data_IF_317716073514
#
_entry.id   IF_317716073514
#
_cell.length_a   1.000
_cell.length_b   1.000
_cell.length_c   1.000
_cell.angle_alpha   90.00
_cell.angle_beta   90.00
_cell.angle_gamma   90.00
#
_symmetry.space_group_name_H-M   'P 1'
#
loop_
_entity.id
_entity.type
_entity.pdbx_description
1 polymer ?
#
# COMPACT_ATOMS: atom_id res chain seq x y z
N UNK A 1 -9.89 0.13 22.18
CA UNK A 1 -9.26 0.95 20.63
C UNK A 1 -7.93 0.06 20.38
N UNK A 2 -7.36 -0.31 20.93
CA UNK A 2 -5.64 -0.51 20.63
C UNK A 2 -5.31 -1.80 20.35
N UNK A 3 -6.30 -2.82 20.97
CA UNK A 3 -6.76 -4.19 20.83
C UNK A 3 -7.40 -4.92 19.60
N UNK A 4 -7.98 -4.05 19.32
CA UNK A 4 -9.15 -4.07 17.92
C UNK A 4 -8.75 -3.54 16.40
N UNK A 5 -8.66 -2.56 16.86
CA UNK A 5 -7.31 -1.95 15.36
C UNK A 5 -5.81 -1.15 16.28
N UNK A 6 -4.84 -1.93 16.28
CA UNK A 6 -3.49 -1.59 16.75
C UNK A 6 -2.78 -0.69 15.94
N UNK A 7 -2.60 0.58 16.11
CA UNK A 7 -1.88 1.69 15.60
C UNK A 7 -0.29 0.92 15.70
N UNK A 8 0.35 1.55 14.43
CA UNK A 8 1.70 0.96 13.85
C UNK A 8 2.46 0.99 15.01
N UNK A 9 2.69 1.65 15.87
CA UNK A 9 3.94 1.74 17.13
C UNK A 9 3.44 0.11 17.75
N UNK A 10 2.05 -0.07 17.84
CA UNK A 10 1.72 -1.34 18.59
C UNK A 10 2.25 -2.51 18.09
N UNK A 11 2.03 -2.08 16.56
CA UNK A 11 2.16 -3.33 15.55
C UNK A 11 3.63 -3.66 15.93
N UNK A 12 4.44 -2.65 15.60
CA UNK A 12 6.27 -2.89 15.62
C UNK A 12 6.87 -3.17 16.71
N UNK A 13 6.04 -2.81 17.86
CA UNK A 13 6.14 -3.17 19.49
C UNK A 13 5.97 -5.07 19.91
N UNK A 14 5.28 -5.05 18.74
CA UNK A 14 4.71 -6.67 18.83
C UNK A 14 3.49 -7.37 19.27
N UNK A 15 2.60 -6.21 19.70
CA UNK A 15 1.55 -6.03 20.53
C UNK A 15 0.27 -6.51 19.66
N UNK A 16 0.80 -7.61 19.03
CA UNK A 16 -0.95 -7.66 18.14
C UNK A 16 -1.37 -9.41 18.35
N UNK A 17 -2.35 -9.68 18.47
CA UNK A 17 -2.85 -11.04 18.75
C UNK A 17 -1.74 -11.96 17.64
N UNK A 18 -1.72 -11.72 16.51
CA UNK A 18 -1.05 -12.95 15.89
C UNK A 18 0.37 -13.28 17.11
N UNK A 19 0.91 -12.12 17.07
CA UNK A 19 2.27 -12.36 18.16
C UNK A 19 2.34 -13.16 19.24
N UNK A 20 0.67 -12.74 20.42
CA UNK A 20 1.12 -12.78 21.64
C UNK A 20 0.90 -14.34 21.76
N UNK A 21 -0.46 -14.70 20.71
CA UNK A 21 -0.52 -16.13 20.52
C UNK A 21 0.31 -17.10 19.51
N UNK A 22 1.49 -16.28 19.10
CA UNK A 22 2.22 -17.01 17.92
C UNK A 22 2.46 -18.54 18.23
N UNK A 23 2.53 -18.89 19.66
CA UNK A 23 3.20 -20.51 20.03
C UNK A 23 1.44 -21.52 19.28
N UNK A 24 0.23 -21.12 19.53
CA UNK A 24 -0.62 -21.43 19.46
C UNK A 24 -0.93 -21.84 17.69
N UNK A 25 -1.04 -20.53 17.33
CA UNK A 25 -1.32 -20.05 15.81
C UNK A 25 0.00 -20.95 15.34
N UNK A 26 1.22 -21.10 15.44
CA UNK A 26 2.07 -21.72 14.32
C UNK A 26 2.66 -20.52 13.35
N UNK A 27 3.32 -21.29 12.49
CA UNK A 27 3.55 -20.14 11.34
C UNK A 27 2.78 -19.90 10.25
N UNK A 28 2.31 -18.73 9.76
CA UNK A 28 1.41 -18.83 8.14
C UNK A 28 2.36 -18.73 7.00
N UNK A 29 3.51 -18.94 7.29
CA UNK A 29 4.14 -19.99 5.95
C UNK A 29 3.96 -21.35 6.00
N UNK A 30 4.12 -22.15 6.69
CA UNK A 30 3.46 -23.71 6.80
C UNK A 30 2.28 -24.09 6.73
N UNK A 31 1.48 -23.22 7.15
CA UNK A 31 -0.21 -23.92 6.74
C UNK A 31 -1.22 -22.72 6.83
N UNK A 32 -0.89 -21.70 5.63
CA UNK A 32 -1.61 -20.55 5.35
C UNK A 32 -3.27 -20.70 6.05
N UNK A 33 -3.73 -21.61 5.43
CA UNK A 33 -5.45 -21.71 5.88
C UNK A 33 -5.70 -21.72 7.38
N UNK A 34 -5.10 -23.14 7.84
CA UNK A 34 -4.81 -23.50 9.28
C UNK A 34 -5.11 -22.68 10.15
N UNK A 35 -3.33 -21.65 9.96
CA UNK A 35 -3.57 -20.12 10.81
C UNK A 35 -3.81 -19.67 11.19
N UNK A 36 -4.96 -19.18 9.40
CA UNK A 36 -6.14 -18.31 9.57
C UNK A 36 -7.17 -18.63 10.66
N UNK A 37 -7.41 -19.92 10.27
CA UNK A 37 -9.06 -20.45 11.10
C UNK A 37 -8.54 -19.91 12.64
N UNK A 38 -7.53 -20.87 13.03
CA UNK A 38 -6.73 -20.49 14.44
C UNK A 38 -7.04 -19.19 14.54
N UNK A 39 -6.20 -18.25 14.13
CA UNK A 39 -6.40 -16.69 14.11
C UNK A 39 -8.04 -16.28 14.24
N UNK A 40 -8.83 -16.69 13.33
CA UNK A 40 -10.32 -16.05 13.47
C UNK A 40 -10.99 -16.60 15.04
N UNK A 41 -10.55 -18.04 15.41
CA UNK A 41 -10.96 -18.73 17.02
C UNK A 41 -10.60 -17.68 18.43
N UNK A 42 -9.62 -17.52 17.79
CA UNK A 42 -8.36 -16.64 18.57
C UNK A 42 -9.47 -15.55 19.26
N UNK A 43 -9.10 -14.55 18.07
CA UNK A 43 -9.68 -13.19 17.38
C UNK A 43 -11.07 -12.92 18.16
N UNK A 44 -11.93 -13.83 17.99
CA UNK A 44 -12.82 -13.72 18.32
C UNK A 44 -13.38 -14.04 20.23
N UNK A 45 -11.92 -15.06 20.56
CA UNK A 45 -12.60 -15.68 21.86
C UNK A 45 -12.03 -13.89 22.56
N UNK A 46 -10.62 -13.23 22.22
CA UNK A 46 -9.99 -12.08 22.56
C UNK A 46 -11.37 -11.02 22.51
N UNK A 47 -11.84 -10.74 21.79
CA UNK A 47 -12.75 -9.78 21.40
C UNK A 47 -13.66 -10.00 22.35
N UNK A 48 -14.70 -11.09 22.27
CA UNK A 48 -15.69 -11.34 23.35
C UNK A 48 -15.33 -11.02 24.48
N UNK A 49 -13.93 -11.51 25.38
CA UNK A 49 -13.67 -10.91 26.60
C UNK A 49 -13.29 -9.67 26.68
N UNK A 50 -13.31 -8.71 25.69
CA UNK A 50 -12.48 -7.61 26.06
C UNK A 50 -13.53 -6.23 26.88
N UNK A 51 -14.97 -6.72 26.93
CA UNK A 51 -15.69 -5.51 27.48
C UNK A 51 -15.91 -6.15 28.70
N UNK A 52 -15.44 -7.53 29.28
CA UNK A 52 -15.93 -8.01 30.33
C UNK A 52 -14.40 -7.59 31.41
N UNK A 53 -12.98 -7.72 30.53
CA UNK A 53 -12.00 -7.16 31.39
C UNK A 53 -11.89 -5.45 31.33
N UNK A 54 -12.89 -4.61 30.08
CA UNK A 54 -13.18 -3.52 31.01
C UNK A 54 -13.68 -2.99 32.45
N UNK A 55 -15.22 -4.20 32.09
CA UNK A 55 -15.72 -4.25 33.31
C UNK A 55 -15.01 -4.45 34.65
N UNK A 56 -13.88 -5.06 35.07
CA UNK A 56 -13.52 -5.87 35.77
C UNK A 56 -11.95 -4.86 35.96
N UNK A 57 -11.21 -3.94 34.98
CA UNK A 57 -10.80 -2.77 34.87
C UNK A 57 -11.06 -1.30 35.95
N UNK A 58 -12.67 -1.27 35.32
CA UNK A 58 -13.29 -0.47 36.64
C UNK A 58 -13.40 -0.44 37.84
N UNK A 59 -14.30 -1.94 38.21
CA UNK A 59 -14.58 -1.88 39.38
C UNK A 59 -12.24 -2.44 40.38
N UNK A 60 -11.69 -2.52 39.48
CA UNK A 60 -10.61 -2.59 39.90
C UNK A 60 -9.81 -1.00 40.06
N UNK A 61 -10.39 -0.56 39.11
CA UNK A 61 -10.09 1.28 39.47
C UNK A 61 -10.82 1.61 40.95
N UNK A 62 -11.60 1.37 41.15
CA UNK A 62 -12.35 1.54 42.66
C UNK A 62 -13.99 2.58 41.80
N UNK A 63 -13.96 2.91 40.92
CA UNK A 63 -15.01 3.58 40.34
C UNK A 63 -15.71 3.14 40.55
N UNK A 64 -16.48 2.03 40.27
CA UNK A 64 -17.52 1.06 40.85
C UNK A 64 -17.36 0.53 42.44
N UNK A 65 -17.85 0.51 43.45
CA UNK A 65 -17.55 -0.28 44.67
C UNK A 65 -17.80 -1.90 44.97
N UNK A 66 -18.50 -1.79 43.81
CA UNK A 66 -19.15 -3.19 43.63
C UNK A 66 -19.98 -4.22 42.69
N UNK A 67 -19.94 -5.32 42.34
CA UNK A 67 -20.56 -5.30 41.03
C UNK A 67 -22.36 -5.67 41.50
N UNK A 68 -22.80 -5.00 42.42
CA UNK A 68 -24.16 -4.99 43.12
C UNK A 68 -24.43 -3.67 42.54
N UNK A 69 -23.44 -3.09 42.70
CA UNK A 69 -23.59 -1.02 42.63
C UNK A 69 -24.15 -0.94 41.36
N UNK A 70 -23.99 -2.18 40.28
CA UNK A 70 -23.72 -2.04 38.73
C UNK A 70 -24.98 -2.46 38.78
N UNK A 71 -25.56 -3.64 38.78
CA UNK A 71 -26.79 -4.55 38.54
C UNK A 71 -28.03 -4.28 39.53
N UNK A 72 -28.17 -3.00 40.78
CA UNK A 72 -28.98 -2.56 41.26
C UNK A 72 -29.28 -1.13 40.73
N UNK A 73 -28.09 -0.47 41.62
CA UNK A 73 -28.22 0.84 41.72
C UNK A 73 -27.49 1.72 40.42
N UNK A 74 -27.06 0.60 39.18
CA UNK A 74 -26.54 1.18 38.17
C UNK A 74 -27.38 1.93 36.88
N UNK A 75 -27.59 2.50 36.72
CA UNK A 75 -28.25 3.42 35.11
C UNK A 75 -28.37 2.08 34.47
N UNK A 76 -29.57 2.17 33.35
CA UNK A 76 -30.20 0.96 32.85
C UNK A 76 -29.41 0.82 31.37
N UNK A 77 -28.16 1.95 31.07
CA UNK A 77 -26.91 1.44 30.31
C UNK A 77 -26.14 0.62 31.00
N UNK A 78 -25.92 0.90 31.85
CA UNK A 78 -24.85 0.00 32.64
C UNK A 78 -24.94 -1.78 32.50
N UNK A 79 -26.33 -1.73 32.70
CA UNK A 79 -27.10 -3.09 33.34
C UNK A 79 -26.92 -3.37 31.69
N UNK A 80 -27.22 -3.15 30.81
CA UNK A 80 -27.30 -3.79 29.51
C UNK A 80 -25.72 -4.02 29.02
N UNK A 81 -24.41 -3.10 29.48
CA UNK A 81 -23.94 -3.22 29.50
C UNK A 81 -22.78 -4.52 29.92
N UNK A 82 -23.52 -4.56 31.24
CA UNK A 82 -22.93 -5.71 31.96
C UNK A 82 -23.35 -7.43 31.28
N UNK A 83 -24.60 -7.36 31.32
CA UNK A 83 -25.35 -8.65 30.74
C UNK A 83 -24.36 -8.80 29.54
N UNK A 84 -24.63 -7.68 28.06
CA UNK A 84 -24.52 -8.23 27.09
C UNK A 84 -22.55 -8.57 27.55
N UNK A 85 -21.87 -7.72 28.12
CA UNK A 85 -20.50 -8.35 28.25
C UNK A 85 -19.89 -9.84 28.92
N UNK A 86 -21.31 -10.05 29.52
CA UNK A 86 -21.19 -11.40 29.97
C UNK A 86 -21.70 -12.49 29.14
N UNK A 87 -22.83 -12.53 27.76
CA UNK A 87 -24.15 -13.10 27.11
C UNK A 87 -22.44 -13.34 26.00
N UNK A 88 -21.56 -12.28 25.55
CA UNK A 88 -20.42 -12.41 24.51
C UNK A 88 -19.56 -13.61 24.22
N UNK A 89 -19.25 -13.64 25.98
CA UNK A 89 -18.08 -14.94 26.00
C UNK A 89 -19.02 -16.27 25.46
N UNK A 90 -19.94 -16.47 26.14
CA UNK A 90 -20.67 -17.39 25.99
C UNK A 90 -21.34 -17.86 24.45
N UNK A 91 -21.90 -16.69 23.25
CA UNK A 91 -21.59 -16.84 22.24
C UNK A 91 -20.83 -17.18 21.52
N UNK A 92 -19.54 -16.66 21.97
CA UNK A 92 -18.22 -16.52 21.41
C UNK A 92 -17.84 -18.17 21.63
N UNK A 93 -17.71 -18.98 22.08
CA UNK A 93 -17.43 -19.84 22.77
C UNK A 93 -18.62 -21.53 22.47
N UNK A 94 -19.75 -20.65 22.06
CA UNK A 94 -21.12 -21.71 21.49
C UNK A 94 -20.50 -21.83 20.16
N UNK A 95 -20.23 -20.53 19.15
CA UNK A 95 -19.47 -20.69 18.07
C UNK A 95 -18.84 -21.31 17.41
N UNK A 96 -17.10 -21.34 18.67
CA UNK A 96 -16.38 -21.80 18.32
C UNK A 96 -15.90 -23.25 18.25
N UNK A 97 -17.38 -24.01 19.14
CA UNK A 97 -17.39 -25.17 19.41
C UNK A 97 -18.50 -25.65 18.21
N UNK A 98 -19.05 -25.20 17.82
CA UNK A 98 -19.82 -25.38 16.54
C UNK A 98 -18.80 -25.51 15.60
N UNK A 99 -17.60 -24.71 15.05
CA UNK A 99 -16.74 -24.48 14.04
C UNK A 99 -16.25 -26.28 14.74
N UNK A 100 -15.58 -26.36 15.61
CA UNK A 100 -15.02 -27.22 15.83
C UNK A 100 -15.33 -28.83 15.59
N UNK A 101 -16.64 -28.85 16.06
CA UNK A 101 -17.20 -30.18 15.80
C UNK A 101 -17.52 -30.67 14.08
N UNK A 102 -17.84 -30.04 13.27
CA UNK A 102 -17.58 -30.25 12.29
C UNK A 102 -16.61 -30.43 11.70
N UNK A 103 -15.35 -30.25 12.24
CA UNK A 103 -13.70 -29.92 11.28
C UNK A 103 -13.26 -28.69 10.72
N UNK A 104 -14.36 -27.75 11.15
CA UNK A 104 -14.38 -26.11 10.95
C UNK A 104 -15.28 -25.84 8.94
N UNK A 105 -15.94 -26.99 8.69
CA UNK A 105 -17.11 -26.91 7.60
C UNK A 105 -17.65 -25.63 7.94
N UNK A 106 -18.12 -25.56 8.73
CA UNK A 106 -19.18 -24.43 8.87
C UNK A 106 -18.69 -22.72 9.19
N UNK A 107 -17.04 -22.92 9.28
CA UNK A 107 -16.02 -21.80 9.72
C UNK A 107 -16.07 -21.30 8.02
N UNK A 108 -16.42 -19.66 8.10
CA UNK A 108 -16.42 -18.58 7.03
C UNK A 108 -15.63 -19.05 6.02
N UNK A 109 -13.94 -19.09 6.44
CA UNK A 109 -13.35 -19.43 5.80
C UNK A 109 -13.33 -20.99 4.81
N UNK A 110 -13.93 -22.00 5.80
CA UNK A 110 -13.78 -22.94 5.23
C UNK A 110 -15.01 -23.11 3.91
N UNK A 111 -16.06 -22.36 4.37
CA UNK A 111 -17.41 -22.13 3.03
C UNK A 111 -17.56 -21.22 1.92
N UNK A 112 -16.15 -20.33 2.40
CA UNK A 112 -15.47 -19.67 1.03
C UNK A 112 -14.70 -20.50 0.52
N UNK A 113 -14.02 -21.26 0.90
CA UNK A 113 -13.16 -22.59 0.06
C UNK A 113 -13.88 -23.77 -0.98
N UNK A 114 -14.65 -23.98 -0.14
CA UNK A 114 -16.17 -24.96 -0.74
C UNK A 114 -16.57 -24.76 -1.93
N UNK A 115 -17.02 -22.94 -2.16
CA UNK A 115 -17.15 -22.63 -3.70
C UNK A 115 -16.35 -22.75 -4.67
N UNK A 116 -15.02 -23.30 -4.75
CA UNK A 116 -14.09 -23.29 -5.21
C UNK A 116 -14.06 -25.12 -5.79
N UNK A 117 -14.66 -25.82 -4.55
CA UNK A 117 -14.28 -27.13 -5.23
C UNK A 117 -15.20 -27.40 -6.30
N UNK A 118 -14.54 -28.34 -7.04
CA UNK A 118 -15.14 -28.76 -8.22
C UNK A 118 -15.91 -30.46 -7.58
N UNK A 119 -17.03 -30.51 -8.85
CA UNK A 119 -18.21 -31.44 -8.21
C UNK A 119 -17.42 -32.96 -8.40
N UNK A 120 -16.20 -33.31 -8.44
CA UNK A 120 -15.68 -34.35 -8.02
C UNK A 120 -15.04 -34.41 -6.66
N UNK A 121 -14.51 -33.17 -6.11
CA UNK A 121 -14.04 -33.34 -5.03
C UNK A 121 -14.82 -32.20 -3.83
N UNK A 122 -15.48 -32.55 -2.97
CA UNK A 122 -16.59 -32.42 -2.19
C UNK A 122 -15.53 -31.09 -1.29
N UNK A 123 -13.90 -31.99 -0.74
CA UNK A 123 -13.40 -31.26 0.33
C UNK A 123 -12.65 -29.93 0.39
N UNK A 124 -13.32 -28.78 0.87
CA UNK A 124 -12.65 -27.74 0.98
C UNK A 124 -10.76 -27.92 1.13
N UNK A 125 -10.57 -28.89 1.48
CA UNK A 125 -9.40 -29.02 2.25
C UNK A 125 -8.38 -29.13 1.05
N UNK A 126 -8.78 -29.62 0.20
CA UNK A 126 -7.91 -30.10 -1.45
C UNK A 126 -7.65 -28.65 -1.90
N UNK A 127 -8.68 -27.53 -1.65
CA UNK A 127 -8.99 -26.15 -2.27
C UNK A 127 -7.59 -25.25 -0.86
N UNK A 128 -8.13 -25.70 0.06
CA UNK A 128 -6.77 -25.08 0.94
C UNK A 128 -5.34 -25.48 0.66
N UNK A 129 -5.48 -26.78 0.60
CA UNK A 129 -3.61 -27.22 -0.03
C UNK A 129 -3.39 -26.77 -0.65
N UNK A 130 -3.94 -26.62 -1.83
CA UNK A 130 -3.75 -25.50 -3.00
C UNK A 130 -2.91 -24.60 -2.50
N UNK A 131 -3.61 -23.59 -1.74
CA UNK A 131 -3.42 -22.56 -1.90
C UNK A 131 -1.79 -22.55 -0.94
N UNK A 132 -2.01 -23.05 0.13
CA UNK A 132 -1.10 -23.41 0.91
C UNK A 132 0.33 -23.57 -0.02
N UNK A 133 0.38 -24.49 -0.74
CA UNK A 133 1.35 -24.97 -1.58
C UNK A 133 1.61 -23.33 -2.42
N UNK A 134 0.49 -22.91 -3.19
CA UNK A 134 0.58 -21.28 -3.49
C UNK A 134 1.91 -20.21 -2.85
N UNK A 135 1.29 -20.12 -1.66
CA UNK A 135 1.70 -19.59 -0.55
C UNK A 135 2.87 -19.94 0.21
N UNK A 136 3.11 -20.85 -0.43
CA UNK A 136 4.81 -21.37 0.34
C UNK A 136 5.71 -20.61 -0.85
N UNK A 137 5.56 -20.19 -1.94
CA UNK A 137 6.32 -19.83 -3.03
C UNK A 137 6.84 -18.68 -2.73
N UNK A 138 8.21 -18.10 -3.44
CA UNK A 138 8.62 -17.28 -3.31
C UNK A 138 8.02 -15.73 -3.88
N UNK A 139 7.11 -15.97 -5.08
CA UNK A 139 6.75 -15.33 -6.04
C UNK A 139 5.38 -14.23 -5.62
N UNK A 140 5.04 -14.84 -4.53
CA UNK A 140 3.56 -13.77 -3.56
C UNK A 140 3.81 -12.50 -3.59
N UNK A 141 2.92 -11.77 -3.83
CA UNK A 141 2.84 -10.47 -3.09
C UNK A 141 2.30 -10.46 -2.29
N UNK A 142 2.62 -9.14 -0.85
CA UNK A 142 1.56 -9.41 0.28
C UNK A 142 1.83 -7.67 0.37
N UNK A 143 0.77 -7.05 0.09
CA UNK A 143 0.47 -5.59 0.47
C UNK A 143 -0.30 -5.67 1.51
N UNK A 144 0.27 -4.63 2.76
CA UNK A 144 -0.85 -4.76 4.13
C UNK A 144 -1.61 -3.47 3.61
N UNK A 145 -2.65 -3.26 3.32
CA UNK A 145 -3.73 -2.60 3.71
C UNK A 145 -3.66 -1.45 4.52
N UNK A 146 -3.83 -2.02 6.15
CA UNK A 146 -3.91 -1.43 7.17
C UNK A 146 -3.96 -2.37 8.11
N UNK A 147 -3.76 -2.45 9.62
CA UNK A 147 -3.16 -2.81 10.43
C UNK A 147 -4.13 -4.49 10.60
N UNK A 148 -5.37 -4.37 10.27
CA UNK A 148 -5.59 -5.55 10.27
C UNK A 148 -5.71 -6.20 8.63
N UNK A 149 -5.71 -5.86 7.87
CA UNK A 149 -6.01 -6.19 6.64
C UNK A 149 -5.19 -6.40 6.04
N UNK A 150 -4.61 -7.71 4.84
CA UNK A 150 -3.76 -7.56 4.30
C UNK A 150 -4.43 -8.54 3.03
N UNK A 151 -3.54 -7.92 1.58
CA UNK A 151 -3.95 -8.73 0.33
C UNK A 151 -2.77 -9.74 0.04
N UNK A 152 -3.26 -10.98 -0.87
CA UNK A 152 -2.02 -11.23 -1.30
C UNK A 152 -2.31 -12.10 -2.54
N UNK A 153 -1.67 -11.60 -3.72
CA UNK A 153 -1.39 -12.31 -4.81
C UNK A 153 -0.95 -14.10 -4.93
N UNK A 154 -1.15 -14.47 -5.05
CA UNK A 154 0.15 -15.88 -5.30
C UNK A 154 -0.53 -16.04 -7.25
N UNK A 155 0.09 -17.07 -7.88
CA UNK A 155 -0.08 -17.20 -9.22
C UNK A 155 -1.72 -17.63 -9.72
N UNK A 156 -2.18 -18.04 -8.89
CA UNK A 156 -3.69 -18.85 -9.37
C UNK A 156 -4.92 -17.54 -8.30
N UNK A 157 -4.20 -17.44 -6.90
CA UNK A 157 -5.59 -16.40 -6.03
C UNK A 157 -5.31 -15.22 -5.53
N UNK A 158 -6.13 -14.87 -5.56
CA UNK A 158 -6.14 -13.36 -4.82
C UNK A 158 -6.79 -13.47 -3.60
N UNK A 159 -6.35 -12.98 -2.50
CA UNK A 159 -6.75 -13.47 -0.95
C UNK A 159 -7.12 -12.19 -0.54
N UNK A 160 -7.84 -11.66 0.19
CA UNK A 160 -7.63 -10.57 1.04
C UNK A 160 -8.65 -10.97 1.98
N UNK A 161 -7.21 -11.03 3.18
CA UNK A 161 -7.06 -11.49 4.62
C UNK A 161 -7.89 -10.27 5.59
N UNK A 162 -9.27 -10.44 6.03
CA UNK A 162 -9.44 -9.83 7.26
C UNK A 162 -9.22 -10.90 8.77
N UNK A 163 -9.98 -9.92 9.83
CA UNK A 163 -9.81 -10.71 11.49
C UNK A 163 -10.24 -11.93 10.97
N UNK A 164 -11.72 -12.38 10.64
CA UNK A 164 -13.06 -12.90 11.12
C UNK A 164 -13.13 -14.23 9.68
N UNK A 165 -12.35 -13.54 8.54
CA UNK A 165 -12.13 -14.07 7.23
C UNK A 165 -11.54 -13.76 5.90
N UNK A 166 -11.30 -14.76 5.42
CA UNK A 166 -10.76 -14.77 4.58
C UNK A 166 -11.17 -15.06 2.66
N UNK A 167 -11.34 -13.97 2.37
CA UNK A 167 -12.23 -13.54 0.51
C UNK A 167 -11.24 -13.82 -0.19
N UNK A 168 -11.71 -14.59 -1.04
CA UNK A 168 -10.93 -15.55 -2.03
C UNK A 168 -11.42 -15.36 -3.64
N UNK A 169 -11.11 -15.05 -4.52
CA UNK A 169 -11.00 -15.38 -5.69
C UNK A 169 -9.67 -15.79 -6.60
N UNK A 170 -10.69 -16.82 -7.45
CA UNK A 170 -9.11 -17.58 -8.37
C UNK A 170 -9.19 -16.42 -9.38
N UNK A 171 -8.09 -16.25 -9.88
CA UNK A 171 -7.34 -15.34 -10.83
C UNK A 171 -7.97 -15.41 -12.42
N UNK A 172 -8.06 -17.10 -12.70
CA UNK A 172 -8.83 -17.26 -14.14
C UNK A 172 -9.85 -16.51 -13.86
N UNK A 173 -11.13 -16.78 -13.22
CA UNK A 173 -12.59 -16.15 -13.11
C UNK A 173 -12.66 -14.93 -12.46
N UNK A 174 -12.01 -14.31 -12.38
CA UNK A 174 -11.52 -13.27 -11.31
C UNK A 174 -11.49 -11.78 -12.29
N UNK A 175 -12.27 -10.68 -12.32
CA UNK A 175 -12.33 -9.39 -13.09
C UNK A 175 -12.28 -8.26 -12.11
N UNK A 176 -11.05 -7.42 -12.48
CA UNK A 176 -10.19 -6.78 -11.51
C UNK A 176 -10.96 -4.93 -12.11
N UNK A 177 -11.69 -4.42 -11.46
CA UNK A 177 -12.30 -2.85 -11.62
C UNK A 177 -11.40 -1.49 -11.03
N UNK A 178 -10.64 -1.15 -11.33
CA UNK A 178 -10.56 0.20 -10.36
C UNK A 178 -11.82 1.45 -10.11
N UNK A 179 -12.33 1.30 -9.08
CA UNK A 179 -13.53 2.31 -9.38
C UNK A 179 -13.33 3.22 -8.65
N UNK A 180 -12.48 3.93 -7.86
CA UNK A 180 -12.21 5.07 -7.29
C UNK A 180 -10.60 5.15 -6.81
N UNK A 181 -10.19 6.36 -6.74
CA UNK A 181 -8.91 6.68 -6.10
C UNK A 181 -9.36 7.79 -5.26
N UNK A 182 -8.86 7.20 -3.86
CA UNK A 182 -9.37 8.23 -2.87
C UNK A 182 -7.39 9.08 -2.24
N UNK A 183 -7.57 10.66 -2.14
CA UNK A 183 -6.28 10.99 -2.10
C UNK A 183 -6.29 11.64 -0.31
N UNK A 184 -5.19 11.07 0.56
CA UNK A 184 -5.23 11.37 1.70
C UNK A 184 -4.24 12.20 2.57
N UNK A 185 -4.53 13.24 3.09
CA UNK A 185 -3.29 14.14 3.40
C UNK A 185 -3.07 13.72 4.74
N UNK A 186 -1.13 12.84 4.66
CA UNK A 186 -0.71 12.45 5.81
C UNK A 186 -0.88 13.49 7.09
N UNK A 187 -0.54 14.82 6.61
CA UNK A 187 -0.16 16.11 7.38
C UNK A 187 -0.36 17.16 7.25
N UNK A 188 -0.81 18.22 7.68
CA UNK A 188 -1.22 19.64 7.44
C UNK A 188 0.32 20.83 6.82
N UNK A 189 1.34 19.65 7.35
CA UNK A 189 3.11 20.33 7.29
C UNK A 189 3.98 19.89 5.99
N UNK A 190 3.58 18.42 6.15
CA UNK A 190 4.16 18.06 4.69
C UNK A 190 3.42 17.57 3.51
N UNK A 191 3.38 17.77 2.34
CA UNK A 191 2.87 17.77 1.07
C UNK A 191 2.88 16.31 0.90
N UNK A 192 2.77 15.09 1.61
CA UNK A 192 3.15 14.52 0.83
C UNK A 192 1.24 13.28 0.71
N UNK A 193 0.75 13.87 0.01
CA UNK A 193 -0.65 13.46 -0.57
C UNK A 193 -0.37 11.90 -0.93
N UNK A 194 -1.21 10.83 -0.22
CA UNK A 194 -0.81 9.78 -0.63
C UNK A 194 -2.62 9.27 -0.89
N UNK A 195 -2.24 8.92 -2.27
CA UNK A 195 -3.48 8.05 -3.38
C UNK A 195 -3.70 6.76 -2.84
N UNK A 196 -4.89 6.42 -2.17
CA UNK A 196 -5.55 5.29 -2.25
C UNK A 196 -6.38 4.65 -3.23
N UNK A 197 -6.10 3.07 -4.34
CA UNK A 197 -7.10 2.91 -5.15
C UNK A 197 -7.98 1.96 -4.48
N UNK A 198 -9.07 2.19 -4.57
CA UNK A 198 -10.56 0.80 -4.56
C UNK A 198 -10.66 -0.39 -5.23
N UNK A 199 -9.88 -1.03 -6.00
CA UNK A 199 -9.99 -2.41 -7.03
C UNK A 199 -11.27 -3.53 -6.60
N UNK A 200 -12.23 -3.33 -7.33
CA UNK A 200 -13.52 -4.15 -7.09
C UNK A 200 -13.07 -5.53 -7.54
N UNK A 201 -12.89 -6.65 -7.09
CA UNK A 201 -12.94 -8.10 -7.24
C UNK A 201 -14.10 -8.48 -7.36
N UNK A 202 -14.41 -8.94 -8.35
CA UNK A 202 -15.59 -9.76 -8.91
C UNK A 202 -15.26 -11.35 -9.61
N UNK A 203 -15.87 -12.47 -9.06
CA UNK A 203 -15.82 -13.33 -9.34
C UNK A 203 -17.03 -14.19 -10.31
N UNK A 204 -16.31 -14.64 -11.34
CA UNK A 204 -17.57 -15.06 -12.39
C UNK A 204 -17.87 -16.45 -12.10
N UNK A 205 -18.15 -17.27 -10.52
CA UNK A 205 -18.79 -18.18 -9.98
C UNK A 205 -19.64 -17.94 -9.35
N UNK A 206 -20.91 -18.71 -9.82
CA UNK A 206 -21.98 -18.20 -8.96
C UNK A 206 -22.04 -18.67 -6.67
N UNK A 207 -22.07 -17.79 -6.20
CA UNK A 207 -22.35 -17.90 -4.86
C UNK A 207 -21.08 -17.68 -4.79
N UNK A 208 -19.88 -16.75 -5.02
CA UNK A 208 -19.38 -16.26 -4.37
C UNK A 208 -19.08 -14.54 -4.68
N UNK A 209 -19.44 -13.85 -3.49
CA UNK A 209 -19.46 -12.29 -3.31
C UNK A 209 -18.14 -11.80 -4.11
N UNK A 210 -18.35 -10.30 -4.41
CA UNK A 210 -17.70 -9.11 -4.99
C UNK A 210 -17.23 -8.66 -3.51
N UNK A 211 -15.65 -8.65 -4.00
CA UNK A 211 -15.07 -7.91 -2.81
C UNK A 211 -14.21 -6.59 -3.51
N UNK A 212 -13.95 -5.46 -2.22
CA UNK A 212 -13.30 -4.21 -2.52
C UNK A 212 -11.94 -4.75 -1.87
N UNK A 213 -10.76 -4.91 -2.27
CA UNK A 213 -9.63 -4.09 -2.05
C UNK A 213 -9.17 -2.39 -2.26
N UNK A 214 -8.65 -2.40 -1.83
CA UNK A 214 -8.27 -1.06 -0.53
C UNK A 214 -6.25 -0.72 -1.19
N UNK A 215 -5.62 -0.16 -2.09
CA UNK A 215 -4.21 -0.57 -1.87
C UNK A 215 -3.61 1.27 -2.07
N UNK A 216 -2.59 1.38 -1.56
CA UNK A 216 -1.77 2.25 -2.12
C UNK A 216 -1.62 2.63 -3.55
N UNK A 217 -1.75 3.35 -4.30
CA UNK A 217 -1.09 3.55 -5.48
C UNK A 217 0.22 3.60 -6.19
N UNK A 218 1.39 3.50 -5.12
CA UNK A 218 2.55 3.02 -5.39
C UNK A 218 2.75 1.40 -5.29
N UNK A 219 1.81 0.80 -4.86
CA UNK A 219 1.83 -0.81 -4.68
C UNK A 219 0.83 -1.43 -6.16
N UNK A 220 0.42 -0.63 -6.46
CA UNK A 220 -0.42 -0.72 -7.62
C UNK A 220 0.35 -1.73 -9.14
N UNK A 221 1.60 -0.82 -9.18
CA UNK A 221 2.02 -1.65 -10.23
C UNK A 221 2.78 -3.29 -10.05
N UNK A 222 3.34 -3.26 -8.84
CA UNK A 222 3.86 -4.79 -8.30
C UNK A 222 2.23 -5.60 -8.16
N UNK A 223 1.08 -5.03 -7.90
CA UNK A 223 0.24 -6.17 -8.20
C UNK A 223 -0.35 -6.24 -9.63
N UNK A 224 -0.42 -5.14 -10.45
CA UNK A 224 -0.98 -4.90 -12.05
C UNK A 224 0.73 -6.57 -12.46
N UNK A 225 1.66 -6.30 -12.14
CA UNK A 225 2.84 -7.44 -12.79
C UNK A 225 2.53 -8.32 -12.23
N UNK A 226 1.81 -8.61 -11.29
CA UNK A 226 1.59 -9.98 -10.59
C UNK A 226 0.08 -10.48 -11.22
N UNK A 227 -0.53 -10.11 -11.49
CA UNK A 227 -2.24 -10.24 -11.88
C UNK A 227 -1.93 -10.36 -13.54
N UNK A 228 -2.59 -11.97 -13.68
CA UNK A 228 -2.32 -12.75 -14.98
C UNK A 228 -3.36 -12.12 -15.70
N UNK A 229 -4.27 -11.36 -15.12
CA UNK A 229 -5.46 -10.58 -15.35
C UNK A 229 -5.60 -8.62 -15.44
N UNK A 230 -5.94 -8.79 -16.79
CA UNK A 230 -6.28 -6.89 -16.94
C UNK A 230 -7.04 -6.31 -15.86
N UNK A 231 -6.30 -5.68 -15.37
CA UNK A 231 -7.07 -4.49 -14.54
C UNK A 231 -7.54 -3.10 -15.15
N UNK A 232 -8.92 -3.28 -14.91
CA UNK A 232 -9.57 -2.16 -15.87
C UNK A 232 -9.99 -0.89 -15.10
N UNK A 233 -9.44 0.13 -15.50
CA UNK A 233 -9.24 1.33 -15.17
C UNK A 233 -10.42 1.90 -15.79
N UNK A 234 -11.20 2.48 -14.10
CA UNK A 234 -12.65 3.46 -14.78
C UNK A 234 -12.43 4.57 -15.60
N UNK A 235 -12.78 5.77 -16.13
CA UNK A 235 -12.05 6.65 -17.03
C UNK A 235 -12.55 7.62 -15.86
N UNK A 236 -13.11 7.64 -14.99
CA UNK A 236 -13.14 8.66 -13.62
C UNK A 236 -11.60 8.59 -12.73
N UNK A 237 -11.11 7.96 -12.61
CA UNK A 237 -9.85 7.18 -11.75
C UNK A 237 -8.87 7.66 -12.70
N UNK A 238 -7.76 9.08 -12.10
CA UNK A 238 -6.95 9.33 -12.54
C UNK A 238 -5.98 8.64 -11.43
N UNK A 239 -4.97 8.57 -11.98
CA UNK A 239 -3.32 8.42 -11.24
C UNK A 239 -2.65 9.47 -10.73
N UNK A 240 -2.69 10.01 -9.37
CA UNK A 240 -1.21 11.16 -8.62
C UNK A 240 -0.21 10.65 -9.68
N UNK A 241 0.64 11.60 -10.10
CA UNK A 241 2.08 11.60 -10.61
C UNK A 241 2.98 11.94 -9.53
N UNK A 242 3.67 11.30 -8.81
CA UNK A 242 4.19 11.94 -7.77
C UNK A 242 4.90 12.86 -7.61
N UNK A 243 5.27 14.08 -7.25
CA UNK A 243 5.53 15.10 -7.14
C UNK A 243 7.13 15.10 -7.90
N UNK A 244 8.00 14.40 -8.19
CA UNK A 244 8.63 14.05 -9.04
C UNK A 244 8.41 14.20 -10.23
N UNK A 245 7.71 13.49 -10.49
CA UNK A 245 6.93 13.31 -11.81
C UNK A 245 6.53 14.52 -12.43
N UNK A 246 5.41 15.21 -11.32
CA UNK A 246 4.75 16.11 -11.62
C UNK A 246 5.85 17.26 -12.36
N UNK A 247 7.30 17.20 -11.38
CA UNK A 247 8.35 18.29 -11.21
C UNK A 247 8.87 18.00 -12.93
N UNK A 248 9.44 16.83 -13.07
CA UNK A 248 10.04 16.02 -14.51
C UNK A 248 8.75 16.63 -15.64
N UNK A 249 7.86 17.00 -15.69
CA UNK A 249 6.51 17.11 -16.63
C UNK A 249 7.20 18.76 -16.45
N UNK A 250 6.97 19.50 -15.79
CA UNK A 250 7.07 20.89 -15.67
C UNK A 250 8.45 21.65 -15.86
N UNK A 251 9.43 20.56 -15.76
CA UNK A 251 10.83 20.97 -16.26
C UNK A 251 11.14 20.60 -16.86
N UNK A 252 10.26 19.52 -18.03
CA UNK A 252 10.55 19.68 -19.37
C UNK A 252 10.21 20.54 -20.30
N UNK A 253 8.78 21.08 -20.06
CA UNK A 253 7.84 22.12 -20.30
C UNK A 253 8.39 23.12 -20.34
N UNK A 254 9.60 23.75 -19.46
CA UNK A 254 10.09 24.80 -18.46
C UNK A 254 11.80 25.19 -19.88
N UNK A 255 12.24 23.81 -19.77
CA UNK A 255 13.09 23.74 -20.78
C UNK A 255 13.28 24.16 -22.15
N UNK A 256 11.99 23.46 -23.05
CA UNK A 256 11.63 23.55 -24.16
C UNK A 256 11.53 25.47 -24.42
N UNK A 257 11.24 26.03 -23.65
CA UNK A 257 10.89 27.57 -23.91
C UNK A 257 12.61 28.15 -23.97
N UNK A 258 14.19 27.48 -23.15
CA UNK A 258 14.88 28.04 -23.18
C UNK A 258 15.68 28.04 -24.29
N UNK A 259 17.03 28.79 -24.72
CA UNK A 259 17.52 28.66 -25.78
C UNK A 259 18.14 27.11 -26.26
N UNK A 260 18.02 26.85 -27.30
CA UNK A 260 18.23 25.56 -27.70
C UNK A 260 19.95 25.38 -27.67
N UNK A 261 21.12 24.49 -27.59
CA UNK A 261 22.67 24.11 -27.68
C UNK A 261 22.44 23.50 -29.23
N UNK A 262 22.99 24.10 -29.89
CA UNK A 262 24.10 23.39 -31.38
C UNK A 262 25.00 23.16 -31.21
N UNK A 263 24.63 21.53 -31.77
CA UNK A 263 25.70 20.90 -31.27
C UNK A 263 26.29 19.86 -32.91
N UNK A 264 27.73 19.88 -33.08
CA UNK A 264 28.12 18.42 -34.01
C UNK A 264 28.98 17.58 -33.47
N UNK A 265 28.73 17.60 -32.34
CA UNK A 265 29.46 16.09 -31.53
C UNK A 265 28.35 15.18 -31.76
N UNK A 266 28.81 14.25 -32.09
CA UNK A 266 28.39 13.11 -31.62
C UNK A 266 27.82 12.61 -30.25
N UNK A 267 26.70 12.17 -30.30
CA UNK A 267 25.96 11.79 -28.94
C UNK A 267 26.15 10.90 -28.94
N UNK A 268 26.33 10.21 -27.60
CA UNK A 268 26.23 9.05 -26.94
C UNK A 268 24.90 9.02 -26.00
N UNK A 269 24.90 7.50 -25.39
CA UNK A 269 23.52 7.40 -24.81
C UNK A 269 23.58 8.28 -22.99
N UNK A 270 22.67 8.47 -22.75
CA UNK A 270 22.77 9.23 -21.63
C UNK A 270 23.56 8.68 -19.82
N UNK A 271 24.55 8.81 -19.57
CA UNK A 271 24.99 8.52 -18.54
C UNK A 271 23.71 7.91 -17.44
N UNK A 272 23.01 8.71 -17.07
CA UNK A 272 22.09 8.23 -16.15
C UNK A 272 21.40 6.76 -16.60
N UNK A 273 20.36 6.94 -17.54
CA UNK A 273 19.48 5.82 -17.61
C UNK A 273 20.08 4.65 -18.49
N UNK A 274 21.09 5.35 -19.29
CA UNK A 274 21.59 4.23 -20.14
C UNK A 274 21.12 4.10 -21.40
N UNK A 275 19.81 4.37 -21.40
CA UNK A 275 18.39 4.16 -22.72
C UNK A 275 18.28 5.33 -23.71
N UNK A 276 18.12 6.17 -23.09
CA UNK A 276 18.09 7.53 -24.50
C UNK A 276 19.20 8.40 -24.90
N UNK A 277 19.25 8.91 -25.78
CA UNK A 277 20.11 9.44 -26.12
C UNK A 277 20.56 10.78 -25.07
N UNK A 278 22.08 11.10 -24.92
CA UNK A 278 22.06 12.69 -24.24
C UNK A 278 21.38 13.84 -25.27
N UNK A 279 20.64 14.22 -24.67
CA UNK A 279 19.71 15.44 -25.33
C UNK A 279 19.54 17.04 -24.76
N UNK A 280 20.19 17.24 -23.53
CA UNK A 280 20.54 18.81 -22.90
C UNK A 280 21.96 18.93 -22.56
N UNK A 281 22.38 19.79 -22.63
CA UNK A 281 23.69 20.62 -22.06
C UNK A 281 23.33 21.76 -21.38
N UNK A 282 24.07 21.63 -20.18
CA UNK A 282 24.54 23.21 -19.06
C UNK A 282 24.96 23.86 -19.48
N UNK A 283 24.30 25.15 -19.53
CA UNK A 283 25.40 26.82 -20.42
C UNK A 283 24.48 27.78 -19.42
N UNK A 284 25.63 29.01 -19.03
CA UNK A 284 24.94 29.81 -18.11
C UNK A 284 24.08 30.90 -19.20
N UNK A 285 23.23 30.69 -19.38
CA UNK A 285 22.15 31.62 -20.14
C UNK A 285 20.97 32.62 -19.02
N UNK A 286 21.42 32.15 -17.87
CA UNK A 286 20.58 33.19 -16.28
C UNK A 286 21.22 34.80 -16.25
N UNK A 287 20.47 35.43 -16.19
CA UNK A 287 20.98 36.98 -16.21
C UNK A 287 21.91 36.99 -14.26
N UNK A 288 21.90 35.89 -13.67
CA UNK A 288 22.67 35.64 -11.92
C UNK A 288 23.56 36.17 -12.16
N UNK A 289 23.53 37.58 -12.04
CA UNK A 289 24.99 37.94 -11.90
C UNK A 289 25.59 38.99 -10.91
N UNK A 290 24.33 38.19 -9.77
CA UNK A 290 24.51 39.00 -8.46
C UNK A 290 25.64 38.63 -7.78
N UNK A 291 27.00 38.13 -8.07
CA UNK A 291 27.94 38.25 -7.77
C UNK A 291 28.45 37.02 -6.02
N UNK A 292 27.30 36.93 -5.83
CA UNK A 292 27.23 36.13 -4.33
C UNK A 292 27.34 34.80 -4.69
N UNK A 293 28.15 33.89 -3.75
CA UNK A 293 28.49 32.78 -3.70
C UNK A 293 27.76 31.08 -4.38
N UNK A 294 26.42 32.09 -4.42
CA UNK A 294 25.05 31.08 -4.87
C UNK A 294 25.04 31.24 -6.28
N UNK A 295 25.74 32.15 -7.13
CA UNK A 295 25.09 32.42 -8.11
C UNK A 295 25.85 31.23 -9.06
N UNK A 296 25.25 31.35 -10.08
CA UNK A 296 24.91 30.43 -11.53
C UNK A 296 26.76 30.50 -11.96
N UNK A 297 27.23 29.24 -12.39
CA UNK A 297 28.44 29.29 -12.76
C UNK A 297 28.35 28.90 -14.30
N UNK A 298 28.97 28.67 -15.09
CA UNK A 298 29.86 28.30 -16.52
C UNK A 298 30.02 26.81 -16.50
N UNK A 299 29.14 26.09 -16.96
CA UNK A 299 29.82 24.84 -17.09
C UNK A 299 30.40 24.15 -18.43
N UNK A 300 31.69 23.58 -18.38
CA UNK A 300 32.41 23.20 -19.76
C UNK A 300 31.83 21.49 -20.30
N UNK A 301 30.64 21.03 -19.30
CA UNK A 301 31.02 19.60 -19.67
C UNK A 301 29.80 18.58 -20.82
N UNK A 302 30.35 18.68 -21.98
CA UNK A 302 29.90 18.15 -22.84
C UNK A 302 28.33 18.05 -22.68
N UNK A 303 27.60 17.37 -24.04
CA UNK A 303 26.49 16.93 -23.25
C UNK A 303 26.02 15.58 -23.15
N UNK A 304 25.54 14.96 -22.02
CA UNK A 304 25.93 13.11 -21.71
C UNK A 304 24.73 12.97 -20.98
N UNK A 305 23.82 13.83 -20.40
CA UNK A 305 22.44 13.45 -19.81
C UNK A 305 21.65 13.44 -20.95
N UNK A 306 20.29 12.76 -20.86
CA UNK A 306 19.28 13.29 -20.86
C UNK A 306 18.08 14.20 -20.10
N UNK A 307 16.90 14.90 -20.75
CA UNK A 307 16.65 15.69 -19.86
C UNK A 307 15.51 15.22 -19.04
N UNK A 308 15.20 13.51 -18.79
CA UNK A 308 14.61 13.25 -17.46
C UNK A 308 15.51 13.13 -16.63
N UNK A 309 16.84 12.15 -16.34
CA UNK A 309 17.53 12.38 -16.00
C UNK A 309 18.28 13.67 -15.51
N UNK A 310 18.27 14.23 -15.91
CA UNK A 310 18.48 15.69 -15.56
C UNK A 310 18.02 16.51 -14.63
N UNK A 311 16.25 16.34 -14.87
CA UNK A 311 15.57 16.72 -14.18
C UNK A 311 15.20 15.86 -12.82
N UNK A 312 15.41 14.68 -12.71
CA UNK A 312 15.54 13.71 -11.94
C UNK A 312 16.63 13.86 -10.70
N UNK A 313 17.50 14.51 -11.71
CA UNK A 313 19.14 14.85 -10.92
C UNK A 313 18.56 16.05 -9.87
N UNK A 314 18.24 17.01 -10.67
CA UNK A 314 17.85 18.61 -10.04
C UNK A 314 17.08 18.61 -8.83
N UNK A 315 15.84 17.64 -9.20
CA UNK A 315 14.79 17.58 -8.07
C UNK A 315 15.28 16.72 -6.62
N UNK A 316 16.64 15.89 -7.00
CA UNK A 316 16.92 14.95 -5.42
C UNK A 316 17.63 15.58 -5.21
N UNK A 317 18.34 16.99 -5.24
CA UNK A 317 19.04 18.13 -4.93
C UNK A 317 17.84 19.10 -4.39
N UNK A 318 16.97 19.21 -4.34
CA UNK A 318 16.04 20.17 -3.60
C UNK A 318 15.72 19.78 -2.18
N UNK A 319 15.31 20.88 -1.24
CA UNK A 319 14.96 20.58 0.20
C UNK A 319 13.46 19.90 -0.49
N UNK A 320 13.04 18.71 0.44
CA UNK A 320 11.75 18.19 0.51
C UNK A 320 10.72 19.12 0.81
N UNK A 321 11.12 20.27 1.76
CA UNK A 321 9.96 21.23 2.74
C UNK A 321 9.53 22.57 1.83
N UNK A 322 10.32 22.66 0.50
CA UNK A 322 10.08 23.83 -0.23
C UNK A 322 9.68 24.08 -1.80
N UNK A 323 8.92 22.63 -1.64
CA UNK A 323 8.50 22.59 -3.09
C UNK A 323 8.13 23.24 -4.08
N UNK A 324 7.19 24.44 -3.51
CA UNK A 324 6.85 25.24 -4.42
C UNK A 324 8.24 26.51 -5.07
N UNK A 325 9.04 26.21 -4.20
CA UNK A 325 10.57 27.06 -5.07
C UNK A 325 11.42 26.08 -5.84
N UNK A 326 10.80 24.46 -6.01
CA UNK A 326 12.26 24.05 -6.39
C UNK A 326 12.69 24.76 -7.79
N UNK A 327 11.17 25.17 -8.84
CA UNK A 327 11.76 25.73 -10.09
C UNK A 327 12.90 27.20 -10.31
N UNK A 328 12.78 27.39 -9.28
CA UNK A 328 13.28 28.65 -8.83
C UNK A 328 14.94 28.68 -8.05
N UNK A 329 14.92 27.61 -7.53
CA UNK A 329 16.35 26.93 -7.26
C UNK A 329 17.16 26.63 -7.88
N UNK A 330 18.67 26.70 -7.36
CA UNK A 330 19.38 26.16 -8.06
C UNK A 330 20.12 24.29 -7.71
N UNK A 331 21.02 24.08 -8.79
CA UNK A 331 21.59 22.92 -8.45
C UNK A 331 23.04 22.85 -8.99
N UNK A 332 23.86 21.53 -8.43
CA UNK A 332 25.32 21.20 -8.79
C UNK A 332 25.10 20.62 -10.14
N UNK A 333 25.68 20.60 -11.74
CA UNK A 333 26.05 20.10 -12.20
C UNK A 333 26.54 18.07 -12.07
N UNK A 334 26.02 17.09 -11.82
CA UNK A 334 26.49 15.99 -11.60
C UNK A 334 27.80 15.72 -11.89
N UNK A 335 28.60 16.39 -12.82
CA UNK A 335 30.00 16.31 -13.28
C UNK A 335 31.19 17.22 -13.02
N UNK A 336 30.90 18.02 -13.16
CA UNK A 336 31.59 19.19 -12.29
C UNK A 336 31.20 20.21 -11.58
N UNK A 337 30.27 19.68 -10.77
CA UNK A 337 29.47 20.55 -9.78
C UNK A 337 29.05 22.19 -9.76
N UNK A 338 29.61 22.58 -10.99
CA UNK A 338 29.15 23.47 -11.66
C UNK A 338 27.55 24.21 -11.09
N UNK A 339 27.59 25.01 -9.99
CA UNK A 339 25.33 25.57 -10.20
C UNK A 339 25.33 26.18 -11.35
N UNK A 340 24.06 25.73 -11.18
CA UNK A 340 22.70 25.76 -12.09
C UNK A 340 21.50 26.11 -12.25
N UNK A 341 20.93 27.13 -12.80
CA UNK A 341 19.61 26.82 -12.84
C UNK A 341 18.81 26.38 -13.69
N UNK A 342 17.37 26.28 -13.88
CA UNK A 342 16.03 25.70 -14.54
C UNK A 342 17.04 26.17 -16.09
N UNK A 343 16.82 27.79 -16.22
CA UNK A 343 17.07 28.44 -16.99
C UNK A 343 18.35 28.32 -18.27
N UNK A 344 19.29 27.45 -16.93
CA UNK A 344 20.93 27.24 -17.89
C UNK A 344 21.09 26.26 -18.63
N UNK A 345 19.87 25.25 -18.30
CA UNK A 345 19.28 24.15 -19.24
C UNK A 345 18.88 24.30 -20.93
N UNK A 346 19.55 23.78 -21.57
CA UNK A 346 19.71 23.93 -22.99
C UNK A 346 19.07 22.88 -23.79
N UNK A 347 17.84 22.09 -24.28
CA UNK A 347 17.64 21.61 -25.48
C UNK A 347 19.13 21.22 -26.44
N UNK A 348 19.23 20.23 -26.83
CA UNK A 348 20.46 19.99 -28.60
C UNK A 348 18.83 19.77 -29.23
N UNK A 349 19.32 20.91 -30.26
CA UNK A 349 18.94 20.99 -31.41
C UNK A 349 19.34 19.65 -32.13
N UNK A 350 18.87 18.96 -32.92
CA UNK A 350 19.45 17.75 -33.94
C UNK A 350 19.46 18.47 -35.23
N UNK A 351 20.17 18.96 -35.45
CA UNK A 351 20.68 18.61 -37.49
C UNK A 351 20.42 17.49 -37.69
N UNK A 352 18.87 17.14 -37.75
CA UNK A 352 18.53 16.21 -38.39
C UNK A 352 18.75 16.24 -39.97
N UNK A 353 20.50 16.32 -40.16
CA UNK A 353 20.26 16.14 -41.63
C UNK A 353 19.71 14.54 -42.32
N UNK A 354 18.39 14.58 -42.32
CA UNK A 354 18.18 13.84 -43.57
C UNK A 354 19.00 13.79 -44.82
N UNK A 355 20.28 12.47 -44.95
CA UNK A 355 20.05 12.16 -45.65
C UNK A 355 19.71 10.56 -46.53
#
# INVERSE_FOLDING_TARGET
>A
VCIIYPPVEFVSAGFTISSIFSKVLGSEDENFISYHIKRTIVTLGVYSILPLGYIIALIASEYFQDVSSLLIDGSIFWKIFFTTSLALPVLALYQIRNWMIDDFKQHPIAINLSKFCNNNNRDWKSVASDINIEFRRVDKISIRTNSLIKIIATENWILKVTPFTVLIAHQSDASLVVQKADTHQISLQANNETQYLNIDVRSGRQNVGSFTIRINAADFKDLEDRIARDITILPNVKFHKSITEQFIDVFKETIKNNVRYETTEELDLCIGCMQARSNVKLQKLCGDDSGRADSCTTCYCKPMWCADCMARWFASRQESDQQSTWLSSKCTCPMCRSRFCILDVSLLSSEDREE
#
